data_IF_452266111102
#
_entry.id   IF_452266111102
#
_cell.length_a   1.000
_cell.length_b   1.000
_cell.length_c   1.000
_cell.angle_alpha   90.00
_cell.angle_beta   90.00
_cell.angle_gamma   90.00
#
_symmetry.space_group_name_H-M   'P 1'
#
loop_
_entity.id
_entity.type
_entity.pdbx_description
1 polymer ?
#
# COMPACT_ATOMS: atom_id res chain seq x y z
N UNK A 1 33.44 21.98 -39.86
CA UNK A 1 31.84 23.35 -39.32
C UNK A 1 30.50 22.40 -40.47
N UNK A 2 30.04 21.38 -39.94
CA UNK A 2 28.31 21.11 -40.14
C UNK A 2 27.57 21.77 -40.16
N UNK A 3 26.65 22.10 -40.31
CA UNK A 3 25.56 22.53 -39.72
C UNK A 3 24.39 21.53 -40.17
N UNK A 4 24.55 20.78 -39.13
CA UNK A 4 23.26 19.78 -38.88
C UNK A 4 22.02 20.66 -38.93
N UNK A 5 21.18 21.10 -39.80
CA UNK A 5 19.90 20.86 -40.20
C UNK A 5 18.94 19.97 -39.93
N UNK A 6 18.80 19.90 -38.53
CA UNK A 6 17.74 19.64 -38.02
C UNK A 6 16.33 19.72 -38.16
N UNK A 7 15.78 19.92 -39.38
CA UNK A 7 14.97 19.87 -40.13
C UNK A 7 13.85 18.79 -39.19
N UNK A 8 12.54 19.51 -37.79
CA UNK A 8 12.40 18.52 -37.23
C UNK A 8 10.89 18.79 -38.22
N UNK A 9 10.88 18.05 -39.55
CA UNK A 9 9.50 17.56 -39.78
C UNK A 9 8.24 17.51 -39.14
N UNK A 10 7.47 18.00 -38.83
CA UNK A 10 6.08 17.33 -38.03
C UNK A 10 5.60 16.34 -38.82
N UNK A 11 5.23 15.27 -38.73
CA UNK A 11 4.50 14.30 -39.15
C UNK A 11 3.04 14.78 -39.62
N UNK A 12 2.53 14.49 -40.76
CA UNK A 12 1.49 15.20 -41.19
C UNK A 12 0.00 14.78 -40.27
N UNK A 13 -0.37 15.71 -39.86
CA UNK A 13 -1.40 15.34 -38.60
C UNK A 13 -2.81 14.25 -39.45
N UNK A 14 -2.27 13.06 -39.01
CA UNK A 14 -3.45 12.18 -38.97
C UNK A 14 -4.70 11.91 -38.43
N UNK A 15 -5.76 12.29 -39.05
CA UNK A 15 -7.25 12.22 -38.50
C UNK A 15 -7.08 10.92 -37.53
N UNK A 16 -7.62 11.15 -36.04
CA UNK A 16 -7.32 9.32 -35.19
C UNK A 16 -8.71 8.79 -35.45
N UNK A 17 -8.98 7.80 -36.26
CA UNK A 17 -9.94 6.79 -36.34
C UNK A 17 -10.92 6.22 -34.72
N UNK A 18 -11.12 7.20 -33.99
CA UNK A 18 -11.35 7.47 -32.86
C UNK A 18 -12.37 6.03 -32.55
N UNK A 19 -13.27 5.71 -32.64
CA UNK A 19 -14.09 4.35 -33.05
C UNK A 19 -12.96 3.18 -32.80
N UNK A 20 -12.32 2.90 -33.88
CA UNK A 20 -11.07 1.32 -34.03
C UNK A 20 -10.18 1.64 -32.65
N UNK A 21 -9.83 3.29 -32.59
CA UNK A 21 -8.91 3.38 -31.66
C UNK A 21 -9.48 3.26 -29.97
N UNK A 22 -10.56 3.56 -29.79
CA UNK A 22 -11.33 3.16 -28.28
C UNK A 22 -11.37 1.57 -28.37
N UNK A 23 -12.33 0.81 -29.77
CA UNK A 23 -12.12 -0.74 -29.31
C UNK A 23 -10.71 -1.12 -29.21
N UNK A 24 -10.06 -0.94 -29.97
CA UNK A 24 -8.80 -1.61 -29.66
C UNK A 24 -8.02 -0.93 -28.38
N UNK A 25 -8.47 -0.48 -27.73
CA UNK A 25 -7.33 0.44 -26.78
C UNK A 25 -8.39 -0.30 -25.49
N UNK A 26 -9.15 -0.17 -25.13
CA UNK A 26 -10.20 -1.29 -24.45
C UNK A 26 -9.67 -2.94 -24.43
N UNK A 27 -9.87 -3.81 -25.47
CA UNK A 27 -9.81 -4.16 -25.40
C UNK A 27 -8.08 -5.30 -25.26
N UNK A 28 -7.35 -4.31 -25.79
CA UNK A 28 -5.96 -5.01 -26.09
C UNK A 28 -5.07 -4.27 -24.86
N UNK A 29 -5.16 -3.27 -24.04
CA UNK A 29 -4.77 -2.67 -22.74
C UNK A 29 -5.65 -2.94 -21.68
N UNK A 30 -6.80 -2.48 -21.87
CA UNK A 30 -7.98 -2.42 -20.35
C UNK A 30 -7.59 -3.67 -19.97
N UNK A 31 -8.20 -4.71 -20.91
CA UNK A 31 -8.76 -6.17 -20.29
C UNK A 31 -6.89 -7.10 -19.67
N UNK A 32 -6.07 -6.38 -20.74
CA UNK A 32 -4.73 -7.29 -19.94
C UNK A 32 -4.21 -6.61 -18.22
N UNK A 33 -3.92 -5.20 -18.47
CA UNK A 33 -3.87 -5.06 -17.09
C UNK A 33 -5.16 -5.07 -16.61
N UNK A 34 -5.99 -4.85 -16.18
CA UNK A 34 -7.42 -5.93 -15.29
C UNK A 34 -7.09 -7.15 -15.04
N UNK A 35 -6.56 -7.96 -16.26
CA UNK A 35 -6.40 -9.27 -15.66
C UNK A 35 -4.81 -9.59 -14.93
N UNK A 36 -4.18 -8.78 -14.87
CA UNK A 36 -2.80 -8.45 -13.69
C UNK A 36 -3.28 -7.87 -12.98
N UNK A 37 -4.05 -6.72 -12.63
CA UNK A 37 -4.49 -6.18 -11.41
C UNK A 37 -5.50 -7.46 -10.56
N UNK A 38 -6.20 -7.77 -11.08
CA UNK A 38 -7.22 -8.88 -10.19
C UNK A 38 -6.43 -10.26 -10.07
N UNK A 39 -5.44 -10.86 -10.75
CA UNK A 39 -4.49 -11.78 -10.64
C UNK A 39 -3.58 -11.39 -9.22
N UNK A 40 -3.01 -10.16 -8.72
CA UNK A 40 -2.55 -10.08 -7.37
C UNK A 40 -3.88 -9.82 -6.68
N UNK A 41 -4.57 -8.85 -6.75
CA UNK A 41 -5.56 -8.67 -6.05
C UNK A 41 -6.55 -9.69 -5.16
N UNK A 42 -7.00 -10.81 -6.21
CA UNK A 42 -7.98 -11.56 -5.38
C UNK A 42 -7.37 -12.72 -4.79
N UNK A 43 -6.42 -13.53 -4.57
CA UNK A 43 -5.16 -14.02 -3.55
C UNK A 43 -5.47 -13.29 -2.34
N UNK A 44 -5.17 -12.12 -2.44
CA UNK A 44 -5.20 -11.72 -1.26
C UNK A 44 -6.36 -11.24 -0.36
N UNK A 45 -7.24 -10.47 -1.46
CA UNK A 45 -8.36 -10.50 -0.69
C UNK A 45 -8.77 -11.67 0.28
N UNK A 46 -8.43 -12.80 -0.48
CA UNK A 46 -9.15 -14.24 -0.07
C UNK A 46 -8.37 -14.24 1.61
N UNK A 47 -6.86 -14.41 1.26
CA UNK A 47 -6.06 -14.02 2.72
C UNK A 47 -6.64 -13.29 3.86
N UNK A 48 -7.33 -11.67 3.19
CA UNK A 48 -7.62 -11.17 4.03
C UNK A 48 -9.01 -11.24 4.90
N UNK A 49 -9.61 -12.17 4.19
CA UNK A 49 -11.07 -12.43 4.50
C UNK A 49 -10.83 -13.65 5.55
N UNK A 50 -9.77 -14.99 4.63
CA UNK A 50 -9.60 -16.00 6.37
C UNK A 50 -9.42 -15.49 7.45
N UNK A 51 -8.13 -14.14 7.40
CA UNK A 51 -7.60 -13.58 8.66
C UNK A 51 -8.55 -13.35 9.31
N UNK A 52 -9.26 -12.18 8.34
CA UNK A 52 -10.37 -11.66 9.50
C UNK A 52 -11.45 -12.21 10.23
N UNK A 53 -11.87 -13.23 9.36
CA UNK A 53 -13.40 -13.98 9.79
C UNK A 53 -13.00 -15.73 10.31
N UNK A 54 -11.84 -16.12 10.02
CA UNK A 54 -11.55 -17.29 11.06
C UNK A 54 -11.13 -16.99 12.52
N UNK A 55 -11.56 -17.12 13.30
CA UNK A 55 -11.46 -17.06 15.08
C UNK A 55 -11.03 -18.23 15.16
N UNK A 56 -9.67 -17.85 16.45
CA UNK A 56 -9.05 -19.07 17.14
C UNK A 56 -8.99 -18.83 18.47
N UNK A 57 -10.07 -19.60 19.20
CA UNK A 57 -10.08 -19.01 21.21
C UNK A 57 -10.85 -17.95 20.97
N UNK A 58 -11.56 -17.58 20.29
CA UNK A 58 -12.61 -16.40 20.25
C UNK A 58 -11.98 -14.85 19.76
N UNK A 59 -10.73 -15.26 19.51
CA UNK A 59 -9.80 -13.63 18.51
C UNK A 59 -9.54 -13.72 17.22
N UNK A 60 -10.07 -13.21 16.23
CA UNK A 60 -9.40 -13.20 14.90
C UNK A 60 -8.23 -13.43 14.22
N UNK A 61 -8.00 -14.41 13.44
CA UNK A 61 -6.41 -14.84 13.26
C UNK A 61 -5.72 -13.72 12.90
N UNK A 62 -6.29 -12.61 12.30
CA UNK A 62 -6.03 -10.80 11.71
C UNK A 62 -4.90 -10.16 13.69
N UNK A 63 -6.15 -10.61 14.58
CA UNK A 63 -6.25 -9.66 15.88
C UNK A 63 -4.47 -10.45 16.15
N UNK A 64 -4.48 -12.19 16.57
CA UNK A 64 -2.97 -12.82 16.72
C UNK A 64 -1.71 -12.77 16.12
N UNK A 65 -1.97 -12.00 14.78
CA UNK A 65 -0.89 -11.69 13.76
C UNK A 65 -0.17 -10.00 14.49
N UNK A 66 -1.42 -9.27 14.11
CA UNK A 66 -1.23 -7.97 14.93
C UNK A 66 -0.57 -7.97 16.65
N UNK A 67 -1.17 -9.08 17.51
CA UNK A 67 -0.42 -9.01 18.73
C UNK A 67 0.72 -9.41 18.83
N UNK A 68 1.23 -10.15 17.72
CA UNK A 68 2.70 -10.68 17.77
C UNK A 68 3.48 -9.80 16.69
N UNK A 69 3.05 -9.15 16.03
CA UNK A 69 3.85 -7.51 15.29
C UNK A 69 3.25 -6.36 16.71
N UNK A 70 3.16 -6.41 17.25
CA UNK A 70 2.71 -5.28 18.09
C UNK A 70 3.92 -4.42 18.85
N UNK A 71 4.92 -5.68 19.37
CA UNK A 71 6.18 -4.93 20.15
C UNK A 71 7.29 -4.44 18.82
N UNK A 72 6.74 -4.73 17.55
CA UNK A 72 7.54 -4.13 16.48
C UNK A 72 6.91 -2.78 15.78
N UNK A 73 5.59 -2.77 15.93
CA UNK A 73 5.46 -1.47 15.40
C UNK A 73 5.12 -1.00 16.28
N UNK A 74 4.97 -0.51 18.18
CA UNK A 74 5.41 0.12 18.81
C UNK A 74 7.09 0.78 19.09
N UNK A 75 7.77 -0.13 18.14
CA UNK A 75 8.89 0.54 18.09
C UNK A 75 9.46 1.65 16.77
N UNK A 76 8.53 1.65 15.98
CA UNK A 76 8.32 2.40 14.84
C UNK A 76 7.58 3.49 15.07
N UNK A 77 6.52 3.66 16.40
CA UNK A 77 5.55 4.77 16.93
C UNK A 77 4.11 4.31 16.32
N UNK A 78 3.99 3.23 16.26
CA UNK A 78 2.87 2.64 15.42
C UNK A 78 2.54 1.50 16.32
N UNK A 79 1.14 0.66 16.29
CA UNK A 79 0.67 -0.55 16.58
C UNK A 79 0.45 -1.72 15.31
N UNK A 80 0.43 -2.65 16.22
CA UNK A 80 0.30 -4.00 15.44
C UNK A 80 -0.88 -4.17 14.31
N UNK A 81 -1.99 -3.38 14.66
CA UNK A 81 -2.34 -3.03 13.54
C UNK A 81 -2.77 -2.83 12.25
N UNK A 82 -1.53 -1.60 12.23
CA UNK A 82 -0.79 -0.51 11.24
C UNK A 82 -0.32 -1.17 10.45
N UNK A 83 1.21 -1.91 11.18
CA UNK A 83 1.48 -2.34 10.64
C UNK A 83 1.37 -3.83 9.97
N UNK A 84 0.59 -4.51 10.46
CA UNK A 84 -0.40 -5.96 9.63
C UNK A 84 -1.49 -5.35 8.28
N UNK A 85 -1.76 -4.34 8.67
CA UNK A 85 -2.73 -3.61 7.61
C UNK A 85 -1.75 -3.10 6.15
N UNK A 86 -0.60 -2.63 6.56
CA UNK A 86 0.09 -2.21 5.51
C UNK A 86 1.10 -4.00 5.24
N UNK A 87 1.18 -4.72 5.52
CA UNK A 87 1.51 -6.17 5.19
C UNK A 87 0.84 -6.47 4.54
N UNK A 88 -0.95 -6.54 4.74
CA UNK A 88 -1.79 -6.85 3.93
C UNK A 88 -2.81 -6.25 2.65
N UNK A 89 -1.91 -4.98 2.87
CA UNK A 89 -2.28 -3.87 1.65
C UNK A 89 -1.27 -4.06 0.58
N UNK A 90 -0.12 -5.04 0.63
CA UNK A 90 0.78 -4.97 -0.32
C UNK A 90 0.38 -5.04 -1.53
N UNK A 91 -1.14 -5.98 -2.04
CA UNK A 91 -1.78 -5.98 -3.31
C UNK A 91 -2.06 -4.59 -3.76
N UNK A 92 -2.43 -3.90 -2.89
CA UNK A 92 -2.84 -1.91 -2.84
C UNK A 92 -2.91 -1.49 -1.75
N UNK A 93 -2.48 -0.05 -2.23
CA UNK A 93 -1.99 0.79 -1.03
C UNK A 93 -3.44 1.19 -0.87
N UNK A 94 -4.36 1.12 -1.79
CA UNK A 94 -5.33 2.20 -1.19
C UNK A 94 -6.06 1.31 0.18
N UNK A 95 -5.76 0.16 0.01
CA UNK A 95 -6.91 -0.46 1.27
C UNK A 95 -6.09 -0.74 2.16
N UNK A 96 -4.99 0.18 2.70
CA UNK A 96 -3.97 0.06 3.69
C UNK A 96 -5.71 0.54 5.05
N UNK A 97 -6.18 1.75 4.73
CA UNK A 97 -7.17 2.46 5.86
C UNK A 97 -7.95 1.69 5.53
N UNK A 98 -9.13 0.95 4.91
CA UNK A 98 -9.71 -0.27 4.77
C UNK A 98 -9.85 -1.18 6.31
N UNK A 99 -8.38 -1.15 5.42
CA UNK A 99 -7.91 -2.82 6.60
C UNK A 99 -7.73 -2.20 8.13
N UNK A 100 -6.82 -0.99 8.31
CA UNK A 100 -7.22 -0.95 9.53
C UNK A 100 -8.29 0.03 10.50
N UNK A 101 -9.28 0.13 9.84
CA UNK A 101 -11.19 0.92 9.66
C UNK A 101 -11.32 -0.89 10.35
N UNK A 102 -10.97 -2.17 9.56
CA UNK A 102 -11.55 -3.14 9.70
C UNK A 102 -11.52 -4.17 11.02
N UNK A 103 -9.60 -3.30 11.00
CA UNK A 103 -9.48 -4.54 12.35
C UNK A 103 -9.80 -4.02 13.31
N UNK A 104 -9.26 -2.41 13.82
CA UNK A 104 -10.09 -1.65 14.85
C UNK A 104 -11.56 -2.17 15.26
N UNK A 105 -12.64 -2.17 14.06
CA UNK A 105 -14.15 -2.58 14.35
C UNK A 105 -14.39 -4.14 14.69
N UNK A 106 -12.99 -5.19 14.52
CA UNK A 106 -12.79 -6.32 14.22
C UNK A 106 -14.25 -7.08 13.42
N UNK A 107 -14.16 -6.15 12.48
CA UNK A 107 -15.95 -6.30 11.49
C UNK A 107 -14.55 -7.99 10.61
N UNK A 108 -15.77 -9.00 10.10
CA UNK A 108 -15.09 -9.39 9.06
C UNK A 108 -14.94 -9.01 7.80
N UNK A 109 -15.37 -8.03 7.30
CA UNK A 109 -15.48 -7.13 5.93
C UNK A 109 -14.74 -5.76 5.87
N UNK A 110 -13.95 -5.49 4.82
CA UNK A 110 -13.66 -4.70 4.38
C UNK A 110 -14.39 -3.47 4.55
N UNK A 111 -14.58 -2.38 5.07
CA UNK A 111 -15.49 -1.24 5.75
C UNK A 111 -14.67 0.12 5.54
N UNK A 112 -15.40 1.22 4.85
CA UNK A 112 -14.69 2.43 4.74
C UNK A 112 -15.70 3.63 5.23
N UNK A 113 -15.08 4.37 6.05
CA UNK A 113 -15.68 5.46 7.00
C UNK A 113 -15.93 6.77 6.07
N UNK A 114 -17.12 7.20 5.58
CA UNK A 114 -17.09 8.44 5.11
C UNK A 114 -17.64 9.76 6.34
N UNK A 115 -17.59 9.67 7.21
CA UNK A 115 -17.35 10.83 7.84
C UNK A 115 -16.23 10.88 8.76
N UNK A 116 -15.79 12.16 8.38
CA UNK A 116 -14.42 12.34 9.34
C UNK A 116 -14.37 12.69 10.39
N UNK A 117 -15.78 12.70 11.01
CA UNK A 117 -15.83 13.21 12.78
C UNK A 117 -15.65 11.39 13.34
N UNK A 118 -16.38 10.70 12.94
CA UNK A 118 -16.43 8.99 13.60
C UNK A 118 -14.96 8.59 12.80
N UNK A 119 -14.58 8.77 11.63
CA UNK A 119 -13.24 8.22 11.71
C UNK A 119 -11.74 8.73 12.75
N UNK A 120 -11.72 9.92 12.94
CA UNK A 120 -11.52 10.33 14.09
C UNK A 120 -11.73 9.99 15.34
N UNK A 121 -12.74 9.88 15.75
CA UNK A 121 -13.09 9.17 17.05
C UNK A 121 -12.74 7.80 16.98
N UNK A 122 -12.53 6.95 16.09
CA UNK A 122 -12.31 5.78 16.15
C UNK A 122 -10.66 5.36 16.19
N UNK A 123 -9.93 6.14 15.71
CA UNK A 123 -8.51 6.50 15.95
C UNK A 123 -7.86 6.93 17.30
N UNK A 124 -8.61 7.93 17.40
CA UNK A 124 -8.14 8.62 18.96
C UNK A 124 -8.57 7.47 20.11
N UNK A 125 -9.83 7.18 19.85
CA UNK A 125 -10.42 5.87 20.86
C UNK A 125 -9.10 4.40 20.77
N UNK A 126 -8.45 4.50 19.92
CA UNK A 126 -7.78 3.10 19.05
C UNK A 126 -6.13 3.62 19.49
N UNK A 127 -6.07 4.55 20.18
CA UNK A 127 -4.99 5.13 20.93
C UNK A 127 -3.63 5.72 19.97
N UNK A 128 -4.59 6.33 18.52
CA UNK A 128 -3.66 6.97 17.92
C UNK A 128 -3.75 8.45 18.74
N UNK A 129 -2.10 8.58 18.94
CA UNK A 129 -1.40 9.79 18.98
C UNK A 129 -0.73 10.64 17.70
N UNK A 130 -0.59 11.83 17.63
CA UNK A 130 -0.42 12.88 17.14
C UNK A 130 1.12 11.91 16.16
N UNK A 131 2.46 11.33 17.07
CA UNK A 131 2.70 10.72 16.59
C UNK A 131 2.87 9.43 15.93
N UNK A 132 1.69 8.57 16.07
CA UNK A 132 1.30 7.75 15.93
C UNK A 132 1.03 7.72 13.79
N UNK A 133 0.06 9.43 13.58
CA UNK A 133 -0.55 9.79 13.04
C UNK A 133 0.51 10.42 11.57
N UNK A 134 2.14 10.74 12.54
CA UNK A 134 3.02 11.62 11.73
C UNK A 134 3.74 10.22 11.22
N UNK A 135 4.30 8.93 11.88
CA UNK A 135 4.59 7.71 11.28
C UNK A 135 3.90 7.31 10.13
N UNK A 136 2.51 7.54 10.23
CA UNK A 136 1.61 6.50 9.42
C UNK A 136 1.90 7.09 8.16
N UNK A 137 1.74 8.16 8.31
CA UNK A 137 1.65 9.14 7.16
C UNK A 137 3.03 8.96 5.82
N UNK A 138 5.00 8.87 6.65
CA UNK A 138 5.84 8.98 6.38
C UNK A 138 5.88 7.66 5.95
N UNK A 139 5.78 6.48 6.77
CA UNK A 139 5.66 5.05 6.30
C UNK A 139 4.21 5.05 4.78
N UNK A 140 3.27 5.60 4.72
CA UNK A 140 2.57 5.34 3.88
C UNK A 140 3.07 5.65 2.25
N UNK A 141 3.96 6.89 2.65
CA UNK A 141 4.72 7.39 1.67
C UNK A 141 6.14 6.77 1.13
N UNK A 142 6.50 6.12 2.28
CA UNK A 142 7.88 5.58 1.80
C UNK A 142 7.67 4.01 1.73
N UNK A 143 6.54 2.81 2.11
CA UNK A 143 6.70 1.58 1.83
C UNK A 143 7.22 1.13 0.83
N UNK A 144 6.73 -0.01 0.61
CA UNK A 144 7.21 -1.04 -0.51
C UNK A 144 6.27 -0.73 -1.66
N UNK A 145 6.55 -0.48 -2.59
CA UNK A 145 5.73 -0.40 -4.02
C UNK A 145 4.88 -1.71 -4.21
N UNK A 146 3.36 -1.50 -4.45
CA UNK A 146 2.35 -2.06 -4.82
C UNK A 146 2.77 -3.54 -5.61
N UNK A 147 2.21 -4.85 -5.25
CA UNK A 147 2.63 -5.68 -6.04
C UNK A 147 2.74 -5.55 -7.52
N UNK A 148 1.83 -5.12 -8.11
CA UNK A 148 1.83 -4.95 -9.38
C UNK A 148 3.04 -3.90 -9.74
N UNK A 149 3.25 -3.12 -8.93
CA UNK A 149 4.66 -2.43 -9.63
C UNK A 149 6.15 -3.38 -9.14
N UNK A 150 6.12 -4.51 -8.74
CA UNK A 150 6.46 -5.71 -8.26
C UNK A 150 6.98 -6.39 -9.65
N UNK A 151 6.11 -6.84 -10.05
CA UNK A 151 5.52 -7.81 -10.80
C UNK A 151 6.14 -7.10 -12.33
N UNK A 152 5.71 -5.71 -12.47
CA UNK A 152 6.43 -5.08 -13.53
C UNK A 152 8.01 -4.54 -13.49
N UNK A 153 8.52 -4.64 -12.32
CA UNK A 153 9.95 -4.81 -12.01
C UNK A 153 10.46 -5.79 -12.39
N UNK A 154 10.01 -6.74 -12.14
CA UNK A 154 10.55 -8.31 -12.17
C UNK A 154 10.57 -8.66 -13.88
N UNK A 155 9.37 -8.36 -14.25
CA UNK A 155 9.77 -8.47 -15.76
C UNK A 155 10.33 -7.40 -16.74
N UNK A 156 10.39 -6.38 -17.18
CA UNK A 156 11.48 -5.52 -17.23
C UNK A 156 13.10 -5.28 -17.00
N UNK A 157 13.38 -6.02 -15.77
CA UNK A 157 14.52 -6.27 -14.80
C UNK A 157 15.05 -7.66 -15.23
N UNK A 158 13.96 -8.73 -15.60
CA UNK A 158 14.43 -10.24 -15.57
C UNK A 158 15.17 -10.21 -14.23
N UNK A 159 15.43 -9.57 -12.95
CA UNK A 159 15.86 -10.51 -12.13
C UNK A 159 15.61 -9.84 -10.95
N UNK A 160 14.92 -11.47 -9.98
CA UNK A 160 14.32 -11.21 -8.76
C UNK A 160 15.15 -10.43 -7.57
N UNK A 161 16.98 -10.01 -7.85
CA UNK A 161 17.73 -9.43 -6.90
C UNK A 161 17.26 -7.88 -6.72
N UNK A 162 16.73 -7.37 -7.89
CA UNK A 162 16.56 -5.78 -8.18
C UNK A 162 15.03 -5.90 -7.66
N UNK A 163 14.35 -6.90 -8.10
CA UNK A 163 12.34 -6.70 -7.42
C UNK A 163 12.78 -6.16 -5.75
N UNK A 164 13.78 -7.14 -5.41
CA UNK A 164 13.51 -7.44 -4.01
C UNK A 164 14.61 -5.86 -3.43
N UNK A 165 15.56 -5.38 -4.04
CA UNK A 165 16.33 -4.38 -3.40
C UNK A 165 15.31 -3.38 -3.52
N UNK A 166 14.11 -2.86 -4.78
CA UNK A 166 13.00 -2.23 -4.64
C UNK A 166 11.98 -2.31 -3.83
N UNK A 167 11.90 -3.30 -2.73
CA UNK A 167 10.98 -3.65 -2.33
C UNK A 167 11.76 -3.29 -0.78
N UNK A 168 13.04 -3.70 -0.51
CA UNK A 168 13.57 -3.77 0.93
C UNK A 168 14.08 -1.80 1.35
N UNK A 169 14.41 -1.24 -0.08
CA UNK A 169 14.86 -0.05 0.01
C UNK A 169 14.39 0.99 0.75
N UNK A 170 12.83 1.03 0.18
CA UNK A 170 12.17 1.90 0.77
C UNK A 170 11.35 1.55 1.88
N UNK A 171 11.01 0.26 2.11
CA UNK A 171 10.88 -0.12 3.95
C UNK A 171 11.48 0.12 4.80
N UNK A 172 12.78 -0.41 4.31
CA UNK A 172 13.85 0.10 5.32
C UNK A 172 14.18 1.13 5.70
N UNK A 173 13.81 2.24 4.54
CA UNK A 173 14.15 3.66 5.05
C UNK A 173 13.28 4.47 5.77
N UNK A 174 11.92 3.68 5.39
CA UNK A 174 10.80 4.01 6.10
C UNK A 174 10.39 3.58 7.43
N UNK A 175 11.05 2.47 7.70
CA UNK A 175 10.42 1.81 9.11
C UNK A 175 12.06 2.89 10.18
N UNK A 176 13.04 3.03 9.29
CA UNK A 176 13.83 3.52 9.87
C UNK A 176 13.87 5.35 10.41
N UNK A 177 13.15 6.12 9.32
CA UNK A 177 12.18 7.67 9.79
C UNK A 177 11.13 6.89 10.47
N UNK A 178 10.19 6.61 10.83
CA UNK A 178 9.68 6.35 11.67
C UNK A 178 10.11 5.51 13.23
N UNK A 179 11.06 4.88 12.95
CA UNK A 179 12.05 4.50 14.05
C UNK A 179 12.95 5.76 15.07
N UNK A 180 13.54 6.67 14.09
CA UNK A 180 14.00 7.40 14.25
C UNK A 180 12.79 8.78 15.02
N UNK A 181 11.77 8.91 14.54
CA UNK A 181 10.70 10.04 15.17
C UNK A 181 10.29 9.36 16.50
N UNK A 182 9.81 8.24 16.44
CA UNK A 182 9.26 7.82 17.58
C UNK A 182 9.81 7.76 18.74
N UNK A 183 11.50 7.15 18.78
CA UNK A 183 12.32 7.30 19.94
C UNK A 183 12.50 8.87 19.89
N UNK A 184 12.71 10.12 19.02
CA UNK A 184 13.05 11.68 19.38
C UNK A 184 11.79 11.78 20.06
N UNK A 185 10.54 11.43 19.88
CA UNK A 185 9.80 11.98 20.50
C UNK A 185 9.22 11.42 21.82
N UNK A 186 9.80 9.97 22.26
CA UNK A 186 9.88 9.34 23.73
C UNK A 186 11.14 10.41 24.90
N UNK A 187 12.06 10.57 23.64
CA UNK A 187 13.19 10.95 24.61
C UNK A 187 12.85 12.67 25.08
N UNK A 188 11.74 13.37 24.03
CA UNK A 188 11.48 14.79 24.22
C UNK A 188 10.57 14.45 25.08
N UNK A 189 10.20 13.39 26.02
CA UNK A 189 8.53 12.95 26.37
C UNK A 189 7.62 13.75 26.23
N UNK A 190 7.33 13.83 24.86
CA UNK A 190 5.97 14.16 23.96
C UNK A 190 5.03 12.61 23.30
N UNK A 191 5.76 11.47 24.29
CA UNK A 191 5.37 10.35 23.40
C UNK A 191 4.18 9.71 24.65
#
# INVERSE_FOLDING_TARGET
>A
RLPSSFNLELPPYRRPQIGKVIIRSIFDRTFFVLGRAIAVAAPAGLIIWILANVHADGVSLLAHCAGFLDPFARLLGMDGYILMAFILGFPANEIVIPIIIMSYMATGSLTDIRNLSELHDLFVNNGWTWLTAVCVMFFSLMHWPCGTTCMTIKKETQSWKWTIVSFAVPTVTGMVICFVIANIARLLGFA
#
